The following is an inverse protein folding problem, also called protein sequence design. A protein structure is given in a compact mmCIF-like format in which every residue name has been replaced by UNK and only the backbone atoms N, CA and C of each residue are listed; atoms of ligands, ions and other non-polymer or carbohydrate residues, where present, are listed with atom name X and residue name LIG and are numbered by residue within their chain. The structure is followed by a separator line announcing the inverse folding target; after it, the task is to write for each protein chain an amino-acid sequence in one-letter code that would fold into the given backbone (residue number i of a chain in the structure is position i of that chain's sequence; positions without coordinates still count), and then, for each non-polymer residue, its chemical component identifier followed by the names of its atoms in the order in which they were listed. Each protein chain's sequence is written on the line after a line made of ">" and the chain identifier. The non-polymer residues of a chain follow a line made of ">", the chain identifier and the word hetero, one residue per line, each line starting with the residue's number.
data_IF_918372903246
#
_entry.id   IF_918372903246
#
_cell.length_a   1.000
_cell.length_b   1.000
_cell.length_c   1.000
_cell.angle_alpha   90.00
_cell.angle_beta   90.00
_cell.angle_gamma   90.00
#
_symmetry.space_group_name_H-M   'P 1'
#
loop_
_entity.id
_entity.type
_entity.pdbx_description
1 polymer ?
#
# COMPACT_ATOMS: atom_id res chain seq x y z
N UNK A 1 22.34 -12.60 -27.63
CA UNK A 1 21.49 -12.38 -27.69
C UNK A 1 20.65 -11.53 -26.51
N UNK A 2 20.42 -10.28 -26.94
CA UNK A 2 20.06 -9.30 -25.73
C UNK A 2 18.69 -9.57 -26.06
N UNK A 3 17.93 -9.99 -25.06
CA UNK A 3 16.57 -9.63 -24.49
C UNK A 3 15.73 -7.83 -24.13
N UNK A 4 15.65 -8.09 -25.24
CA UNK A 4 14.48 -6.64 -25.09
C UNK A 4 13.30 -6.91 -24.18
N UNK A 5 13.56 -6.42 -22.92
CA UNK A 5 12.45 -6.34 -21.72
C UNK A 5 11.84 -4.85 -22.41
N UNK A 6 10.64 -5.57 -22.82
CA UNK A 6 9.58 -4.32 -23.46
C UNK A 6 9.29 -3.78 -22.09
N UNK A 7 9.74 -2.47 -21.52
CA UNK A 7 9.09 -1.97 -20.56
C UNK A 7 7.61 -1.17 -20.71
N UNK A 8 6.69 -1.49 -20.06
CA UNK A 8 5.37 -0.29 -19.64
C UNK A 8 4.38 -1.10 -20.08
N UNK A 9 3.63 -2.08 -20.05
CA UNK A 9 2.12 -1.93 -19.81
C UNK A 9 1.80 -1.42 -18.74
N UNK A 10 1.83 -0.46 -18.56
CA UNK A 10 0.99 0.42 -17.46
C UNK A 10 -0.26 -0.77 -16.78
N UNK A 11 0.18 -1.25 -16.18
CA UNK A 11 -1.05 -2.31 -15.35
C UNK A 11 -1.71 -1.84 -14.69
N UNK A 12 -3.40 -1.51 -15.12
CA UNK A 12 -3.96 -0.62 -14.34
C UNK A 12 -4.65 -1.64 -12.89
N UNK A 13 -3.78 -0.90 -11.70
CA UNK A 13 -4.18 -1.15 -10.23
C UNK A 13 -5.50 -1.01 -10.09
N UNK A 14 -6.18 -2.43 -10.16
CA UNK A 14 -7.51 -2.72 -9.52
C UNK A 14 -7.49 -2.20 -8.10
N UNK A 15 -8.87 -0.67 -7.78
CA UNK A 15 -8.86 -0.25 -6.18
C UNK A 15 -9.90 -1.20 -5.87
N UNK A 16 -10.24 -1.47 -4.75
CA UNK A 16 -11.03 -2.44 -4.16
C UNK A 16 -11.17 -2.34 -2.77
N UNK A 17 -12.27 -2.41 -2.36
CA UNK A 17 -12.64 -2.43 -1.17
C UNK A 17 -13.32 -0.66 -1.15
N UNK A 18 -12.62 -0.01 0.16
CA UNK A 18 -13.17 1.53 0.32
C UNK A 18 -12.57 2.24 -0.80
N UNK A 19 -13.44 3.33 -1.10
CA UNK A 19 -13.17 4.52 -2.67
C UNK A 19 -12.02 4.95 -2.10
N UNK A 20 -10.99 5.06 -2.92
CA UNK A 20 -9.82 6.01 -2.46
C UNK A 20 -10.17 7.42 -2.61
N UNK A 21 -10.94 7.73 -3.62
CA UNK A 21 -11.26 9.13 -3.99
C UNK A 21 -12.26 9.65 -2.52
N UNK A 22 -12.88 8.75 -2.03
CA UNK A 22 -13.50 8.96 -0.82
C UNK A 22 -12.88 9.15 0.78
N UNK A 23 -11.13 9.43 0.51
CA UNK A 23 -10.16 9.64 1.69
C UNK A 23 -10.05 11.09 1.28
N UNK A 24 -9.60 11.30 2.78
CA UNK A 24 -8.88 12.84 2.77
C UNK A 24 -7.74 13.00 1.88
N UNK A 25 -7.95 14.14 1.59
CA UNK A 25 -6.97 14.87 0.54
C UNK A 25 -5.18 14.09 0.66
N UNK A 26 -4.90 13.99 2.21
CA UNK A 26 -3.46 13.77 2.25
C UNK A 26 -3.48 11.99 2.58
N UNK A 27 -4.24 11.29 2.72
CA UNK A 27 -4.14 10.02 2.47
C UNK A 27 -4.86 9.66 0.97
N UNK A 28 -5.09 10.12 0.44
CA UNK A 28 -5.35 10.20 -1.54
C UNK A 28 -4.18 9.98 -1.54
N UNK A 29 -3.36 11.51 -2.08
CA UNK A 29 -2.10 11.63 -2.66
C UNK A 29 -1.03 10.23 -1.47
N UNK A 30 -0.82 9.84 -0.42
CA UNK A 30 -0.24 8.97 -0.01
C UNK A 30 -0.40 7.62 -0.55
N UNK A 31 -2.00 6.86 -0.47
CA UNK A 31 -2.05 5.79 -1.12
C UNK A 31 -1.89 5.54 -2.39
N UNK A 32 -1.82 6.70 -3.34
CA UNK A 32 -1.18 6.51 -4.79
C UNK A 32 -0.18 7.06 -4.57
N UNK A 33 0.89 7.78 -4.03
CA UNK A 33 2.73 8.01 -4.11
C UNK A 33 3.18 6.50 -2.93
N UNK A 34 2.12 5.74 -2.24
CA UNK A 34 2.66 4.73 -1.82
C UNK A 34 2.83 3.41 -2.84
N UNK A 35 1.61 3.68 -3.41
CA UNK A 35 1.34 2.34 -4.26
C UNK A 35 2.18 2.70 -5.51
N UNK A 36 2.95 3.58 -5.76
CA UNK A 36 3.33 3.62 -7.25
C UNK A 36 5.55 3.37 -6.66
N UNK A 37 5.56 3.62 -5.64
CA UNK A 37 6.80 3.64 -4.99
C UNK A 37 6.99 2.39 -3.88
N UNK A 38 6.20 2.86 -2.97
CA UNK A 38 6.79 1.70 -1.75
C UNK A 38 6.68 0.09 -1.87
N UNK A 39 5.44 0.24 -2.38
CA UNK A 39 4.57 -1.36 -2.60
C UNK A 39 5.03 -1.69 -3.55
N UNK A 40 5.49 -1.08 -4.70
CA UNK A 40 5.93 -1.66 -5.67
C UNK A 40 7.21 -2.07 -6.01
N UNK A 41 7.96 -1.58 -4.92
CA UNK A 41 9.37 -1.87 -4.03
C UNK A 41 9.82 -3.51 -3.66
N UNK A 42 7.86 -3.29 -2.67
CA UNK A 42 8.08 -4.26 -1.81
C UNK A 42 7.46 -5.91 -2.24
N UNK A 43 6.39 -5.44 -3.37
CA UNK A 43 5.89 -6.97 -4.08
C UNK A 43 5.63 -6.76 -5.82
N UNK A 44 6.62 -5.85 -6.19
CA UNK A 44 6.95 -6.44 -7.55
C UNK A 44 5.37 -5.18 -8.09
N UNK A 45 4.75 -6.42 -9.54
CA UNK A 45 3.95 -5.42 -10.06
C UNK A 45 2.91 -5.39 -9.44
N UNK A 46 2.04 -5.15 -9.39
CA UNK A 46 1.47 -5.09 -8.40
C UNK A 46 -0.73 -5.29 -9.46
N UNK A 47 -1.20 -6.07 -9.05
CA UNK A 47 -2.52 -6.33 -9.37
C UNK A 47 -3.86 -5.46 -8.96
N UNK A 48 -3.88 -5.71 -7.73
CA UNK A 48 -5.10 -4.62 -7.24
C UNK A 48 -4.70 -4.17 -5.99
N UNK A 49 -5.30 -3.14 -5.32
CA UNK A 49 -5.19 -2.65 -3.90
C UNK A 49 -6.23 -2.59 -3.28
N UNK A 50 -6.71 -3.17 -2.46
CA UNK A 50 -7.89 -2.91 -1.48
C UNK A 50 -7.62 -1.94 -0.60
N UNK A 51 -8.28 -1.03 -0.41
CA UNK A 51 -8.48 -0.43 1.10
C UNK A 51 -9.62 -0.96 2.16
N UNK A 52 -8.75 -1.33 3.13
CA UNK A 52 -9.19 -1.99 4.16
C UNK A 52 -10.31 -0.82 5.55
N UNK A 53 -11.49 -1.35 5.01
CA UNK A 53 -12.19 -0.76 6.08
C UNK A 53 -13.44 -1.40 6.72
N UNK A 54 -13.32 -1.26 7.82
CA UNK A 54 -14.66 -1.76 9.08
C UNK A 54 -15.70 -1.85 8.17
N UNK A 55 -16.63 -3.12 8.42
CA UNK A 55 -17.84 -3.23 7.87
C UNK A 55 -19.35 -2.72 8.50
N UNK A 56 -18.73 -1.63 9.21
CA UNK A 56 -19.38 -1.24 10.25
C UNK A 56 -19.74 0.41 9.68
N UNK A 57 -18.96 0.92 8.39
CA UNK A 57 -18.69 2.00 7.84
C UNK A 57 -18.32 3.14 8.21
N UNK A 58 -17.39 2.52 9.25
CA UNK A 58 -16.39 3.29 9.78
C UNK A 58 -14.94 3.98 8.98
N UNK A 59 -13.70 5.28 8.84
CA UNK A 59 -13.47 5.52 8.72
C UNK A 59 -12.01 4.67 8.57
N UNK A 60 -11.81 3.94 6.73
CA UNK A 60 -10.66 3.17 7.00
C UNK A 60 -9.30 4.05 7.48
N UNK A 61 -9.19 5.28 8.11
CA UNK A 61 -8.18 5.85 8.61
C UNK A 61 -8.03 5.34 10.28
N UNK A 62 -7.07 5.25 10.67
CA UNK A 62 -7.34 4.32 11.87
C UNK A 62 -5.78 4.57 12.66
N UNK A 63 -5.80 4.32 13.79
CA UNK A 63 -4.71 3.72 14.15
C UNK A 63 -4.20 2.35 14.08
N UNK A 64 -3.14 1.92 14.37
CA UNK A 64 -2.81 0.70 14.64
C UNK A 64 -2.55 -0.12 15.36
N UNK A 65 -3.71 -1.38 15.53
CA UNK A 65 -4.03 -2.20 16.40
C UNK A 65 -2.74 -3.02 16.97
N UNK A 66 -1.75 -3.07 15.83
CA UNK A 66 -0.62 -3.98 16.21
C UNK A 66 0.45 -3.46 16.16
N UNK A 67 0.97 -2.15 16.40
CA UNK A 67 1.50 -1.27 16.75
C UNK A 67 1.09 -0.26 17.12
N UNK A 68 0.90 -0.78 18.60
CA UNK A 68 0.55 0.10 20.10
C UNK A 68 0.89 1.55 20.04
N UNK A 69 2.25 1.41 19.92
CA UNK A 69 3.19 2.12 20.53
C UNK A 69 3.39 3.47 19.24
N UNK A 70 2.75 2.71 17.82
CA UNK A 70 2.29 4.52 16.70
C UNK A 70 1.66 4.67 17.32
N UNK A 71 1.26 6.12 17.34
CA UNK A 71 -0.51 6.69 17.40
C UNK A 71 -0.46 7.22 16.12
N UNK A 72 0.58 6.77 15.16
CA UNK A 72 -0.03 7.72 13.74
C UNK A 72 -1.02 6.81 13.21
N UNK A 73 -1.48 7.76 12.83
CA UNK A 73 -2.93 7.39 11.47
C UNK A 73 -2.34 6.82 10.42
N UNK A 74 -3.02 5.67 10.18
CA UNK A 74 -2.52 4.60 8.86
C UNK A 74 -3.98 4.19 8.40
N UNK A 75 -3.47 4.12 6.91
CA UNK A 75 -5.04 3.12 5.72
C UNK A 75 -4.26 1.86 6.00
N UNK A 76 -4.95 0.85 6.29
CA UNK A 76 -4.56 -0.64 5.90
C UNK A 76 -4.50 -1.02 4.01
N UNK A 77 -4.01 -1.02 3.63
CA UNK A 77 -4.11 -1.81 2.35
C UNK A 77 -3.80 -2.73 2.05
N UNK A 78 -4.40 -4.13 1.70
CA UNK A 78 -4.16 -5.05 1.12
C UNK A 78 -3.60 -5.20 -0.32
N UNK A 79 -2.76 -5.88 -0.48
CA UNK A 79 -1.76 -4.95 -1.87
C UNK A 79 -1.80 -7.05 -2.77
N UNK A 80 -1.99 -7.03 -3.43
CA UNK A 80 -2.50 -8.18 -4.45
C UNK A 80 -1.30 -8.04 -5.63
N UNK A 81 -0.31 -9.28 -5.42
CA UNK A 81 1.23 -8.97 -6.37
C UNK A 81 0.35 -9.82 -7.79
N UNK A 82 0.80 -8.95 -9.12
CA UNK A 82 0.82 -9.25 -10.14
C UNK A 82 1.35 -11.11 -10.55
N UNK A 83 2.36 -11.44 -9.77
CA UNK A 83 3.13 -12.56 -9.96
C UNK A 83 2.36 -13.51 -9.40
N UNK A 84 1.33 -13.52 -8.99
CA UNK A 84 0.80 -14.61 -8.29
C UNK A 84 1.23 -14.86 -6.55
N UNK A 85 1.78 -14.04 -5.85
CA UNK A 85 2.40 -14.47 -4.72
C UNK A 85 1.17 -13.60 -3.65
N UNK A 86 1.19 -14.17 -2.48
CA UNK A 86 0.25 -13.90 -1.38
C UNK A 86 -0.02 -12.66 -1.20
N UNK A 87 -1.42 -12.07 -1.50
CA UNK A 87 -1.72 -10.53 -0.89
C UNK A 87 -1.30 -9.99 0.90
N UNK A 88 -0.64 -9.30 0.56
CA UNK A 88 0.13 -9.14 1.80
C UNK A 88 -0.41 -7.23 2.54
N UNK A 89 -0.92 -7.67 3.11
CA UNK A 89 -1.55 -5.85 4.43
C UNK A 89 -0.39 -5.21 4.44
N UNK A 90 -0.37 -4.12 4.03
CA UNK A 90 0.34 -2.95 4.34
C UNK A 90 0.00 -1.50 5.18
N UNK A 91 0.30 -0.86 6.22
CA UNK A 91 -0.20 -0.01 6.58
C UNK A 91 0.69 1.31 5.79
N UNK A 92 -0.43 2.21 5.14
CA UNK A 92 0.39 3.57 4.79
C UNK A 92 -0.40 4.45 5.47
N UNK A 93 0.81 5.53 5.74
CA UNK A 93 0.49 6.65 6.68
C UNK A 93 0.44 8.07 5.42
N UNK A 94 -0.23 8.68 6.12
CA UNK A 94 -0.42 10.21 5.48
C UNK A 94 0.66 10.82 4.92
N UNK A 95 2.03 10.43 4.83
CA UNK A 95 3.23 11.28 4.67
C UNK A 95 3.81 10.12 3.54
N UNK A 96 2.21 9.13 2.63
CA UNK A 96 3.06 8.33 1.69
C UNK A 96 4.33 7.55 1.86
N UNK A 97 5.01 7.04 3.38
CA UNK A 97 5.30 6.21 3.62
C UNK A 97 4.65 4.66 4.51
N UNK A 98 5.35 3.70 4.49
CA UNK A 98 4.43 2.43 4.68
C UNK A 98 5.17 1.09 5.16
N UNK A 99 4.57 0.38 6.24
CA UNK A 99 5.22 -0.48 6.99
C UNK A 99 4.49 -1.93 6.21
N UNK A 100 4.90 -2.85 6.27
CA UNK A 100 4.62 -3.92 6.16
C UNK A 100 4.58 -5.18 7.34
N UNK A 101 5.45 -4.86 8.24
CA UNK A 101 5.37 -5.72 9.59
C UNK A 101 5.70 -4.55 10.81
N UNK A 102 5.39 -5.24 12.17
CA UNK A 102 5.72 -4.35 13.11
C UNK A 102 7.15 -3.99 12.93
N UNK A 103 7.80 -2.93 13.48
CA UNK A 103 9.25 -2.80 13.76
C UNK A 103 9.65 -2.56 12.28
N UNK A 104 8.95 -2.51 11.34
CA UNK A 104 9.44 -2.29 10.08
C UNK A 104 9.89 -0.91 9.89
N UNK A 105 10.94 -0.07 9.58
CA UNK A 105 11.35 1.25 9.49
C UNK A 105 9.80 1.70 8.62
N UNK A 106 9.46 3.20 9.22
CA UNK A 106 8.50 3.98 7.90
C UNK A 106 9.52 4.12 6.83
N UNK A 107 9.50 3.72 5.61
CA UNK A 107 10.22 4.13 4.76
C UNK A 107 9.39 3.81 3.51
N UNK A 108 9.92 4.77 2.24
CA UNK A 108 9.59 3.87 1.13
C UNK A 108 10.07 2.77 0.38
N UNK A 109 9.92 1.40 1.59
CA UNK A 109 10.66 0.24 1.69
C UNK A 109 12.20 0.53 1.21
N UNK A 110 13.18 0.73 2.18
CA UNK A 110 14.34 0.03 2.13
C UNK A 110 15.22 -0.63 3.25
N UNK A 111 14.47 -1.95 2.73
CA UNK A 111 15.40 -2.63 3.49
C UNK A 111 15.95 -3.61 2.05
N UNK A 112 17.31 -2.36 1.92
CA UNK A 112 18.65 -2.94 1.05
C UNK A 112 19.24 -3.47 2.19
N UNK A 113 19.52 -4.51 3.26
CA UNK A 113 21.16 -4.84 3.46
C UNK A 113 20.91 -6.43 3.95
#
# INVERSE_FOLDING_TARGET
>A
MSRYFSSTARSFIRWLGFPKESLTDGFKEAVEFYSENGARKKVGEIESIEILHRNDGSSPIHQSHYNRNDREYIISARITPADGTRPKTHHIYQNGTGTFRVGDQREYSTHRE
#
